data_IF_374723886170
#
_entry.id   IF_374723886170
#
_cell.length_a   1.000
_cell.length_b   1.000
_cell.length_c   1.000
_cell.angle_alpha   90.00
_cell.angle_beta   90.00
_cell.angle_gamma   90.00
#
_symmetry.space_group_name_H-M   'P 1'
#
loop_
_entity.id
_entity.type
_entity.pdbx_description
1 polymer ?
#
# COMPACT_ATOMS: atom_id res chain seq x y z
N UNK A 1 -1.68 -12.48 -24.92
CA UNK A 1 -2.73 -12.28 -24.09
C UNK A 1 -2.89 -13.04 -22.73
N UNK A 2 -2.12 -12.01 -21.58
CA UNK A 2 -1.83 -12.68 -20.50
C UNK A 2 -2.27 -11.59 -19.61
N UNK A 3 -3.27 -11.39 -18.78
CA UNK A 3 -3.53 -10.69 -17.62
C UNK A 3 -4.98 -10.69 -17.19
N UNK A 4 -5.24 -12.13 -16.77
CA UNK A 4 -6.26 -12.32 -16.03
C UNK A 4 -5.95 -13.01 -14.86
N UNK A 5 -5.28 -11.44 -13.75
CA UNK A 5 -5.35 -12.38 -12.59
C UNK A 5 -6.43 -12.37 -11.77
N UNK A 6 -6.98 -13.89 -11.91
CA UNK A 6 -8.29 -13.83 -11.27
C UNK A 6 -8.24 -15.35 -10.16
N UNK A 7 -8.86 -15.94 -11.31
CA UNK A 7 -8.80 -17.65 -10.37
C UNK A 7 -8.30 -18.97 -11.69
N UNK A 8 -8.16 -19.84 -10.34
CA UNK A 8 -7.37 -21.24 -11.44
C UNK A 8 -8.20 -22.33 -10.87
N UNK A 9 -8.94 -23.15 -11.31
CA UNK A 9 -9.27 -24.54 -10.63
C UNK A 9 -8.52 -25.31 -11.63
N UNK A 10 -7.71 -26.65 -10.48
CA UNK A 10 -6.97 -27.31 -11.38
C UNK A 10 -7.34 -28.23 -10.20
N UNK A 11 -7.43 -29.51 -11.08
CA UNK A 11 -7.74 -30.82 -10.13
C UNK A 11 -6.65 -31.38 -9.52
N UNK A 12 -6.09 -32.07 -8.39
CA UNK A 12 -5.42 -32.68 -7.38
C UNK A 12 -4.35 -33.50 -8.93
N UNK A 13 -4.83 -34.69 -9.42
CA UNK A 13 -4.52 -35.67 -10.10
C UNK A 13 -3.73 -34.54 -11.09
N UNK A 14 -4.52 -33.65 -11.88
CA UNK A 14 -3.60 -33.05 -12.78
C UNK A 14 -2.34 -32.01 -12.54
N UNK A 15 -2.52 -31.26 -11.08
CA UNK A 15 -1.49 -30.61 -10.29
C UNK A 15 -0.54 -31.72 -10.34
N UNK A 16 -1.01 -32.96 -9.90
CA UNK A 16 0.07 -33.72 -9.64
C UNK A 16 1.24 -34.12 -11.09
N UNK A 17 0.66 -34.07 -11.89
CA UNK A 17 1.05 -34.63 -13.27
C UNK A 17 1.88 -33.35 -13.81
N UNK A 18 1.43 -32.04 -13.75
CA UNK A 18 2.07 -30.83 -13.82
C UNK A 18 3.33 -30.80 -13.58
N UNK A 19 3.78 -31.53 -12.28
CA UNK A 19 4.69 -31.30 -10.98
C UNK A 19 5.53 -32.36 -11.27
N UNK A 20 5.04 -33.07 -12.40
CA UNK A 20 6.06 -34.23 -12.14
C UNK A 20 6.28 -35.48 -11.04
N UNK A 21 5.15 -35.13 -10.11
CA UNK A 21 5.54 -35.60 -8.73
C UNK A 21 5.37 -37.68 -8.64
N UNK A 22 4.77 -38.28 -9.39
CA UNK A 22 5.08 -39.58 -9.85
C UNK A 22 3.85 -40.39 -8.60
N UNK A 23 4.56 -41.35 -8.21
CA UNK A 23 3.90 -41.57 -6.72
C UNK A 23 4.51 -40.75 -5.36
N UNK A 24 5.15 -39.35 -5.65
CA UNK A 24 5.32 -38.73 -4.01
C UNK A 24 3.84 -38.26 -3.74
N UNK A 25 3.92 -38.08 -2.31
CA UNK A 25 3.34 -37.71 -2.10
C UNK A 25 1.87 -38.39 -1.68
N UNK A 26 1.45 -39.59 -1.43
CA UNK A 26 0.26 -40.29 -2.15
C UNK A 26 -0.64 -39.58 -0.64
N UNK A 27 -0.61 -39.29 0.44
CA UNK A 27 -1.45 -38.83 1.40
C UNK A 27 -1.35 -37.63 1.13
N UNK A 28 -2.77 -36.77 0.76
CA UNK A 28 -3.10 -35.37 0.32
C UNK A 28 -2.91 -34.47 1.08
N UNK A 29 -2.93 -34.61 2.90
CA UNK A 29 -1.87 -34.16 3.70
C UNK A 29 -0.36 -33.70 3.80
N UNK A 30 0.33 -34.55 3.22
CA UNK A 30 2.05 -34.64 2.50
C UNK A 30 2.07 -33.59 1.91
N UNK A 31 1.26 -33.82 0.28
CA UNK A 31 1.03 -33.41 -0.92
C UNK A 31 0.73 -31.71 -0.77
N UNK A 32 -0.27 -31.43 0.73
CA UNK A 32 -0.50 -29.87 1.25
C UNK A 32 0.13 -29.41 1.65
N UNK A 33 0.94 -30.08 2.47
CA UNK A 33 1.74 -29.34 3.30
C UNK A 33 3.60 -28.86 2.69
N UNK A 34 3.97 -30.05 1.95
CA UNK A 34 5.35 -29.45 1.06
C UNK A 34 5.15 -29.35 0.05
N UNK A 35 3.81 -29.19 -0.47
CA UNK A 35 3.74 -28.59 -1.81
C UNK A 35 3.04 -27.54 -1.97
N UNK A 36 1.95 -27.29 -1.69
CA UNK A 36 1.10 -26.55 -2.08
C UNK A 36 1.22 -25.19 -0.95
N UNK A 37 1.55 -25.56 -0.08
CA UNK A 37 1.57 -24.12 1.21
C UNK A 37 3.42 -23.96 0.72
N UNK A 38 4.01 -25.22 0.66
CA UNK A 38 5.75 -24.08 0.67
C UNK A 38 5.73 -23.31 -0.31
N UNK A 39 4.98 -24.12 -1.89
CA UNK A 39 4.82 -23.01 -3.13
C UNK A 39 4.34 -21.55 -2.52
N UNK A 40 3.09 -21.57 -2.18
CA UNK A 40 2.36 -20.53 -1.74
C UNK A 40 2.96 -19.74 -1.41
N UNK A 41 3.29 -20.14 -0.09
CA UNK A 41 4.68 -19.17 1.20
C UNK A 41 5.82 -18.68 0.19
N UNK A 42 6.39 -19.81 -0.73
CA UNK A 42 7.50 -18.92 -1.48
C UNK A 42 6.70 -17.87 -2.60
N UNK A 43 6.25 -17.87 -3.16
CA UNK A 43 5.38 -17.16 -4.21
C UNK A 43 4.72 -15.29 -3.14
N UNK A 44 4.16 -15.76 -2.46
CA UNK A 44 4.10 -14.63 -1.25
C UNK A 44 5.01 -14.07 -0.47
N UNK A 45 6.31 -14.70 -0.59
CA UNK A 45 7.74 -14.06 0.22
C UNK A 45 8.31 -13.17 -1.06
N UNK A 46 9.03 -13.88 -2.16
CA UNK A 46 9.39 -13.92 -3.49
C UNK A 46 8.89 -13.27 -4.42
N UNK A 47 7.55 -13.31 -4.78
CA UNK A 47 7.10 -12.66 -5.57
C UNK A 47 6.20 -11.45 -5.66
N UNK A 48 6.13 -10.50 -6.01
CA UNK A 48 5.12 -9.15 -6.54
C UNK A 48 3.64 -9.94 -6.48
N UNK A 49 3.66 -11.24 -6.48
CA UNK A 49 2.07 -12.02 -6.51
C UNK A 49 1.36 -11.92 -5.26
N UNK A 50 0.75 -12.28 -4.74
CA UNK A 50 -0.02 -12.77 -3.56
C UNK A 50 -0.64 -14.11 -3.85
N UNK A 51 -0.68 -14.75 -3.65
CA UNK A 51 -1.43 -16.22 -4.05
C UNK A 51 -2.34 -16.63 -2.75
N UNK A 52 -3.33 -17.24 -2.97
CA UNK A 52 -4.46 -17.85 -2.08
C UNK A 52 -5.23 -19.23 -2.42
N UNK A 53 -5.21 -20.15 -1.99
CA UNK A 53 -6.30 -21.04 -2.32
C UNK A 53 -7.49 -22.14 -1.41
N UNK A 54 -8.59 -22.42 -1.98
CA UNK A 54 -8.99 -22.88 -1.77
C UNK A 54 -9.65 -24.65 -2.00
N UNK A 55 -9.59 -25.32 -1.40
CA UNK A 55 -9.96 -26.63 -1.59
C UNK A 55 -11.51 -27.44 -1.79
N UNK A 56 -11.68 -27.72 -2.67
CA UNK A 56 -13.09 -28.05 -3.49
C UNK A 56 -12.87 -29.92 -2.84
N UNK A 57 -14.03 -30.28 -2.04
CA UNK A 57 -14.22 -31.66 -1.96
C UNK A 57 -15.12 -32.13 -2.86
N UNK A 58 -15.09 -33.81 -2.75
CA UNK A 58 -16.33 -34.44 -3.31
C UNK A 58 -16.62 -35.26 -2.34
N UNK A 59 -17.48 -35.23 -1.82
CA UNK A 59 -17.34 -36.43 -0.31
C UNK A 59 -16.45 -35.87 0.53
N UNK A 60 -15.24 -37.01 0.52
CA UNK A 60 -14.27 -36.88 1.95
C UNK A 60 -13.62 -36.76 1.34
N UNK A 61 -13.13 -36.77 0.22
CA UNK A 61 -12.07 -36.68 -0.46
C UNK A 61 -12.15 -35.07 -1.33
N UNK A 62 -10.72 -34.85 -1.40
CA UNK A 62 -10.40 -32.71 -2.04
C UNK A 62 -9.88 -33.51 -3.64
N UNK A 63 -10.82 -33.12 -4.38
CA UNK A 63 -11.16 -33.43 -5.94
C UNK A 63 -10.09 -32.27 -7.08
N UNK A 64 -10.47 -30.84 -5.81
CA UNK A 64 -9.83 -29.82 -6.82
C UNK A 64 -9.03 -28.83 -5.82
N UNK A 65 -8.31 -28.02 -6.52
CA UNK A 65 -7.96 -26.59 -5.43
C UNK A 65 -8.13 -25.50 -6.13
N UNK A 66 -8.79 -24.62 -5.88
CA UNK A 66 -8.95 -23.03 -6.75
C UNK A 66 -7.87 -22.37 -6.37
N UNK A 67 -6.98 -21.83 -6.93
CA UNK A 67 -5.79 -20.86 -7.05
C UNK A 67 -6.25 -19.07 -7.01
N UNK A 68 -6.25 -18.53 -6.22
CA UNK A 68 -6.39 -17.03 -6.71
C UNK A 68 -5.59 -16.41 -6.55
N UNK A 69 -5.17 -15.47 -7.67
CA UNK A 69 -3.94 -14.27 -7.65
C UNK A 69 -4.81 -13.04 -7.38
N UNK A 70 -3.50 -12.14 -6.70
CA UNK A 70 -3.63 -11.06 -6.61
C UNK A 70 -2.27 -10.31 -7.27
N UNK A 71 -2.31 -8.95 -7.48
CA UNK A 71 -0.47 -8.61 -7.59
C UNK A 71 -0.50 -7.79 -6.32
N UNK A 72 0.15 -7.83 -5.72
CA UNK A 72 1.22 -7.30 -4.30
C UNK A 72 0.95 -5.68 -5.10
N UNK A 73 -0.01 -4.38 -4.78
CA UNK A 73 0.25 -3.47 -4.95
C UNK A 73 1.69 -3.24 -4.62
N UNK A 74 2.83 -3.02 -4.98
CA UNK A 74 3.98 -2.29 -4.30
C UNK A 74 3.28 -0.90 -4.05
N UNK A 75 2.92 -1.42 -2.67
CA UNK A 75 3.12 0.60 -1.99
C UNK A 75 4.35 0.57 -1.39
N UNK A 76 5.28 1.23 -2.47
CA UNK A 76 5.87 2.16 -2.98
C UNK A 76 4.91 3.56 -1.84
N UNK A 77 4.96 4.06 -1.27
CA UNK A 77 4.22 4.92 -0.67
C UNK A 77 3.93 6.49 -1.87
N UNK A 78 2.82 6.08 -2.18
CA UNK A 78 2.55 7.00 -3.56
C UNK A 78 0.63 6.86 -3.18
N UNK A 79 0.17 7.92 -2.35
CA UNK A 79 -1.53 7.60 -3.01
C UNK A 79 -1.86 8.34 -4.59
N UNK A 80 -2.12 7.05 -5.40
CA UNK A 80 -2.48 6.86 -6.33
C UNK A 80 -3.85 7.42 -6.55
N UNK A 81 -4.21 8.59 -5.77
CA UNK A 81 -5.77 8.96 -6.16
C UNK A 81 -5.65 10.22 -7.31
N UNK A 82 -5.31 9.90 -8.60
CA UNK A 82 -5.92 11.53 -10.02
C UNK A 82 -6.97 12.42 -9.48
N UNK A 83 -7.29 12.59 -7.93
CA UNK A 83 -8.02 13.17 -7.26
C UNK A 83 -7.05 14.71 -6.95
N UNK A 84 -6.97 15.65 -6.64
CA UNK A 84 -6.30 16.64 -6.16
C UNK A 84 -6.71 16.31 -4.61
N UNK A 85 -5.36 15.51 -3.76
CA UNK A 85 -5.95 15.22 -2.63
C UNK A 85 -5.47 16.84 -1.81
N UNK A 86 -7.00 17.64 -1.75
CA UNK A 86 -6.94 19.03 -1.59
C UNK A 86 -6.41 18.79 0.29
N UNK A 87 -5.91 18.00 1.08
CA UNK A 87 -5.27 17.66 2.27
C UNK A 87 -4.45 16.87 2.22
N UNK A 88 -3.22 16.82 2.63
CA UNK A 88 -2.30 16.04 3.03
C UNK A 88 -2.08 15.41 4.66
N UNK A 89 -2.02 14.41 5.17
CA UNK A 89 -1.70 14.15 6.47
C UNK A 89 -0.31 14.38 6.64
N UNK A 90 0.50 15.57 7.34
CA UNK A 90 1.75 15.70 8.18
C UNK A 90 1.86 15.40 9.08
N UNK A 91 3.06 14.99 9.32
CA UNK A 91 3.80 14.70 10.74
C UNK A 91 3.91 15.50 11.43
N UNK A 92 3.97 15.55 12.44
CA UNK A 92 4.35 16.91 13.65
C UNK A 92 5.87 17.73 13.69
N UNK A 93 6.74 16.54 12.96
CA UNK A 93 8.33 16.80 12.43
C UNK A 93 7.91 17.64 11.29
N UNK A 94 7.06 17.43 9.97
CA UNK A 94 6.86 18.02 9.32
C UNK A 94 6.33 19.42 9.60
N UNK A 95 5.24 19.34 9.71
CA UNK A 95 4.61 20.30 10.27
C UNK A 95 5.25 21.56 10.96
N UNK A 96 6.10 20.93 12.29
CA UNK A 96 7.29 21.73 12.49
C UNK A 96 8.29 22.58 11.82
N UNK A 97 8.66 21.81 11.29
CA UNK A 97 9.74 22.11 10.13
C UNK A 97 8.95 23.12 9.11
N UNK A 98 8.00 23.04 8.51
CA UNK A 98 7.12 23.88 7.32
C UNK A 98 6.79 25.22 8.25
N UNK A 99 5.92 25.36 9.52
CA UNK A 99 5.67 26.35 9.48
C UNK A 99 6.97 27.25 10.51
N UNK A 100 7.68 26.81 10.69
CA UNK A 100 8.88 27.47 11.13
C UNK A 100 9.75 28.31 9.70
N UNK A 101 9.64 27.95 8.50
CA UNK A 101 10.17 28.18 7.20
C UNK A 101 9.28 29.23 6.61
N UNK A 102 8.01 28.61 7.00
CA UNK A 102 6.80 29.73 5.84
C UNK A 102 6.93 30.69 7.41
N UNK A 103 6.76 30.87 8.64
CA UNK A 103 6.57 32.09 9.17
C UNK A 103 7.99 32.88 8.71
N UNK A 104 8.78 32.82 8.29
CA UNK A 104 9.65 33.67 7.68
C UNK A 104 9.67 33.88 6.71
N UNK A 105 8.94 33.48 5.55
CA UNK A 105 8.40 34.13 4.28
C UNK A 105 8.47 35.48 4.27
N UNK A 106 8.28 36.81 3.47
CA UNK A 106 7.93 37.90 3.27
C UNK A 106 6.29 37.92 2.82
N UNK A 107 5.96 36.63 2.36
CA UNK A 107 4.46 36.43 1.69
C UNK A 107 3.39 36.15 2.35
N UNK A 108 4.13 35.56 3.98
CA UNK A 108 3.44 35.42 4.71
C UNK A 108 3.11 36.41 5.78
N UNK A 109 4.21 37.56 5.81
CA UNK A 109 4.39 38.48 6.73
C UNK A 109 2.46 39.03 7.14
N UNK A 110 2.16 39.28 5.92
CA UNK A 110 0.28 39.47 6.45
C UNK A 110 -0.41 39.11 7.06
N UNK A 111 -0.15 37.36 7.17
CA UNK A 111 -0.80 36.57 8.63
C UNK A 111 -0.20 36.77 10.10
N UNK A 112 0.97 37.75 10.33
CA UNK A 112 1.35 37.92 11.32
C UNK A 112 -0.13 39.56 11.87
N UNK A 113 -0.07 39.60 12.95
CA UNK A 113 -0.36 41.13 13.48
C UNK A 113 0.52 42.06 13.48
N UNK A 114 0.21 43.35 13.59
CA UNK A 114 1.60 43.93 13.69
C UNK A 114 2.31 43.83 14.65
N UNK A 115 3.45 43.23 14.93
CA UNK A 115 4.53 43.56 15.75
C UNK A 115 4.56 42.18 15.80
N UNK A 116 3.91 41.35 16.10
CA UNK A 116 3.79 39.43 15.92
C UNK A 116 5.23 38.98 15.85
N UNK A 117 5.95 38.42 16.80
CA UNK A 117 7.00 37.43 16.48
C UNK A 117 7.03 36.56 15.41
N UNK A 118 8.28 36.22 14.75
CA UNK A 118 7.86 34.67 13.89
C UNK A 118 7.85 33.86 14.95
N UNK A 119 8.09 33.69 15.58
CA UNK A 119 7.55 32.13 16.48
C UNK A 119 6.19 32.04 16.63
N UNK A 120 5.36 32.97 16.69
CA UNK A 120 3.96 33.72 16.88
C UNK A 120 3.31 33.28 15.48
N UNK A 121 4.22 33.72 14.95
CA UNK A 121 3.13 33.35 13.59
C UNK A 121 3.41 31.94 12.93
N UNK A 122 4.77 31.51 13.32
CA UNK A 122 4.90 30.37 13.22
C UNK A 122 4.05 28.90 13.60
N UNK A 123 3.44 29.15 14.52
CA UNK A 123 2.82 28.27 15.89
C UNK A 123 1.20 28.56 15.18
N UNK A 124 0.97 29.63 14.77
CA UNK A 124 -0.23 29.84 13.51
C UNK A 124 -0.51 29.17 12.67
N UNK A 125 0.89 28.89 11.93
CA UNK A 125 0.56 28.27 10.44
C UNK A 125 0.89 26.90 10.83
N UNK A 126 1.52 26.59 11.69
CA UNK A 126 1.31 24.93 12.48
C UNK A 126 -0.15 24.48 12.35
N UNK A 127 -0.73 25.50 13.59
CA UNK A 127 -2.08 25.02 13.62
C UNK A 127 -3.15 24.87 12.19
N UNK A 128 -2.92 26.12 11.44
CA UNK A 128 -3.25 26.12 9.86
C UNK A 128 -2.75 24.65 8.87
N UNK A 129 -1.96 24.52 8.98
CA UNK A 129 -1.76 23.18 8.70
C UNK A 129 -1.91 21.84 8.91
N UNK A 130 -2.39 21.80 10.01
CA UNK A 130 -3.09 20.73 10.12
C UNK A 130 -5.00 20.88 9.78
N UNK A 131 -5.16 22.05 9.79
CA UNK A 131 -6.94 22.19 8.98
C UNK A 131 -6.52 21.81 7.78
N UNK A 132 -7.33 20.83 6.54
CA UNK A 132 -7.48 20.90 5.94
C UNK A 132 -7.99 22.01 4.99
N UNK A 133 -8.85 22.56 5.19
CA UNK A 133 -9.16 23.53 4.66
C UNK A 133 -8.05 25.00 4.51
N UNK A 134 -7.66 25.12 5.58
CA UNK A 134 -6.82 25.98 5.53
C UNK A 134 -5.07 25.55 4.97
N UNK A 135 -4.81 24.30 4.64
CA UNK A 135 -3.48 24.06 4.40
C UNK A 135 -3.55 24.15 2.98
N UNK A 136 -4.78 24.06 2.14
CA UNK A 136 -4.60 24.10 0.89
C UNK A 136 -4.44 25.28 0.68
N UNK A 137 -4.03 26.69 1.47
CA UNK A 137 -3.33 27.94 0.68
C UNK A 137 -2.19 27.13 1.03
N UNK A 138 -1.56 26.77 1.71
CA UNK A 138 0.18 26.76 1.84
C UNK A 138 0.20 25.61 0.46
N UNK A 139 -0.28 25.05 0.09
CA UNK A 139 -0.01 24.27 -0.87
C UNK A 139 1.17 24.22 -1.75
N UNK A 140 1.07 25.86 -2.49
CA UNK A 140 2.11 26.24 -3.49
C UNK A 140 3.78 26.50 -2.76
N UNK A 141 3.09 26.93 -1.70
CA UNK A 141 4.70 27.23 -0.77
C UNK A 141 5.22 25.71 -0.41
N UNK A 142 4.51 24.86 0.24
CA UNK A 142 5.07 23.79 0.64
C UNK A 142 5.60 23.02 -0.96
N UNK A 143 5.35 22.80 -1.94
CA UNK A 143 5.73 22.48 -2.75
C UNK A 143 7.17 22.79 -3.01
N UNK A 144 6.77 24.59 -3.33
CA UNK A 144 8.53 25.30 -3.14
C UNK A 144 9.58 24.87 -2.24
N UNK A 145 9.00 24.61 -0.98
CA UNK A 145 9.63 24.04 0.11
C UNK A 145 10.19 22.66 -0.08
N UNK A 146 10.19 21.83 -1.09
CA UNK A 146 10.49 20.28 -1.62
C UNK A 146 9.39 19.17 -0.93
N UNK A 147 8.53 19.75 -0.46
CA UNK A 147 7.35 18.93 -0.28
C UNK A 147 6.68 17.89 -1.21
N UNK A 148 7.08 16.98 -1.61
CA UNK A 148 6.52 15.96 -2.67
C UNK A 148 5.20 14.73 -1.59
N UNK A 149 3.58 15.14 -2.30
CA UNK A 149 2.79 14.19 -1.97
C UNK A 149 3.07 12.74 -1.94
#
# INVERSE_FOLDING_TARGET
QYRQIGKREISVDNLRTMLELGKKYPLFADFKKRVIDTAVDQINEYSPLRVTYEQKKTGRKVTHITFSFKEKTKSLGQESTDIPKEFYKLTDAQINMFGNQLSRLHELSHLAREGESYEILASKIKEKLRDPKQQKQFLPYLRNLGFKP
#
